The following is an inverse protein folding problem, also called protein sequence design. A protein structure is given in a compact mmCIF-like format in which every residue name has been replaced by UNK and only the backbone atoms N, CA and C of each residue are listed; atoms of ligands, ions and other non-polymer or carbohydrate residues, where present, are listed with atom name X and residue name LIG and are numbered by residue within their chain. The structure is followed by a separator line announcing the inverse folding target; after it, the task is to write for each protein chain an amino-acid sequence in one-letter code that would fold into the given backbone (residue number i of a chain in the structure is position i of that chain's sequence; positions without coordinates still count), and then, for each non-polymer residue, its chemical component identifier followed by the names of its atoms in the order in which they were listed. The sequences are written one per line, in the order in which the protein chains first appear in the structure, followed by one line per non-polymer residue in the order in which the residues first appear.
data_IF_084254959277
#
_entry.id   IF_084254959277
#
_cell.length_a   1.000
_cell.length_b   1.000
_cell.length_c   1.000
_cell.angle_alpha   90.00
_cell.angle_beta   90.00
_cell.angle_gamma   90.00
#
_symmetry.space_group_name_H-M   'P 1'
#
loop_
_entity.id
_entity.type
_entity.pdbx_description
1 polymer ?
#
# COMPACT_ATOMS: atom_id res chain seq x y z
N UNK A 1 18.84 -4.47 11.34
CA UNK A 1 17.67 -4.78 11.96
C UNK A 1 16.78 -6.07 10.99
N UNK A 2 16.98 -5.95 9.56
CA UNK A 2 16.53 -7.08 9.09
C UNK A 2 16.97 -8.47 9.28
N UNK A 3 18.69 -8.30 9.68
CA UNK A 3 18.84 -9.77 9.89
C UNK A 3 18.40 -10.69 11.23
N UNK A 4 18.17 -9.22 12.01
CA UNK A 4 17.61 -9.58 13.35
C UNK A 4 15.62 -10.55 13.40
N UNK A 5 15.27 -10.26 12.09
CA UNK A 5 13.46 -9.36 12.33
C UNK A 5 13.91 -11.33 11.35
N UNK A 6 14.62 -11.89 10.69
CA UNK A 6 14.88 -12.67 9.81
C UNK A 6 15.30 -13.71 11.00
N UNK A 7 16.01 -13.93 11.67
CA UNK A 7 16.06 -14.45 13.19
C UNK A 7 14.60 -15.26 14.02
N UNK A 8 14.33 -13.67 14.28
CA UNK A 8 13.07 -14.15 14.34
C UNK A 8 11.84 -14.77 14.28
N UNK A 9 11.93 -14.46 12.70
CA UNK A 9 10.91 -15.18 11.71
C UNK A 9 11.32 -16.71 11.88
N UNK A 10 12.81 -17.22 11.92
CA UNK A 10 13.01 -18.17 12.04
C UNK A 10 12.70 -19.31 13.30
N UNK A 11 12.49 -18.42 14.56
CA UNK A 11 12.02 -18.73 15.72
C UNK A 11 10.48 -19.40 15.68
N UNK A 12 9.91 -18.38 14.53
CA UNK A 12 8.58 -18.84 14.59
C UNK A 12 7.88 -20.07 13.49
N UNK A 13 9.17 -20.07 12.62
CA UNK A 13 8.91 -21.26 11.31
C UNK A 13 9.63 -22.68 12.61
N UNK A 14 10.43 -22.47 13.28
CA UNK A 14 11.21 -23.55 14.15
C UNK A 14 10.15 -24.16 14.80
N UNK A 15 9.65 -23.26 15.61
CA UNK A 15 8.39 -23.29 16.61
C UNK A 15 7.28 -24.23 15.63
N UNK A 16 6.88 -24.00 14.29
CA UNK A 16 5.74 -24.26 13.46
C UNK A 16 6.03 -25.94 13.56
N UNK A 17 7.66 -26.03 13.16
CA UNK A 17 8.28 -27.33 12.76
C UNK A 17 8.24 -28.51 14.45
N UNK A 18 8.75 -27.48 15.21
CA UNK A 18 8.64 -28.64 16.94
C UNK A 18 7.39 -28.99 17.14
N UNK A 19 6.20 -28.23 17.12
CA UNK A 19 4.55 -28.26 16.97
C UNK A 19 4.04 -29.07 16.04
N UNK A 20 4.64 -29.38 14.99
CA UNK A 20 4.30 -30.47 13.64
C UNK A 20 3.27 -29.66 13.27
N UNK A 21 2.80 -28.39 12.93
CA UNK A 21 1.96 -26.97 12.96
C UNK A 21 2.31 -27.19 11.02
N UNK A 22 3.34 -27.44 10.81
CA UNK A 22 3.72 -26.75 9.26
C UNK A 22 3.01 -27.70 8.45
N UNK A 23 2.87 -28.28 8.42
CA UNK A 23 1.44 -28.95 7.02
C UNK A 23 0.21 -28.44 7.14
N UNK A 24 -0.33 -27.88 8.14
CA UNK A 24 -1.41 -27.66 8.27
C UNK A 24 -1.37 -25.90 8.35
N UNK A 25 -0.24 -25.09 8.83
CA UNK A 25 -0.12 -23.42 8.87
C UNK A 25 0.28 -23.11 7.16
N UNK A 26 -0.28 -22.36 6.84
CA UNK A 26 0.12 -20.99 5.75
C UNK A 26 0.32 -19.96 6.12
N UNK A 27 1.74 -19.17 5.99
CA UNK A 27 2.37 -18.59 6.15
C UNK A 27 2.75 -17.21 5.04
N UNK A 28 2.18 -16.13 5.04
CA UNK A 28 1.96 -15.03 4.11
C UNK A 28 3.18 -14.28 5.47
N UNK A 29 4.39 -13.38 4.50
CA UNK A 29 4.63 -11.81 5.24
C UNK A 29 4.87 -10.76 4.46
N UNK A 30 4.91 -9.84 4.66
CA UNK A 30 4.27 -8.60 4.11
C UNK A 30 5.23 -7.50 5.11
N UNK A 31 5.45 -6.18 4.05
CA UNK A 31 5.22 -5.20 5.38
C UNK A 31 3.83 -3.88 4.93
N UNK A 32 3.59 -3.07 5.45
CA UNK A 32 2.95 -1.86 5.50
C UNK A 32 3.54 -0.82 4.10
N UNK A 33 4.40 -0.16 4.18
CA UNK A 33 5.04 0.14 3.40
C UNK A 33 6.54 0.30 3.45
N UNK A 34 7.28 0.36 1.94
CA UNK A 34 8.82 0.44 2.81
C UNK A 34 9.86 1.91 3.12
N UNK A 35 10.74 1.87 2.65
CA UNK A 35 11.45 3.46 3.26
C UNK A 35 11.99 3.72 2.08
N UNK A 36 12.67 4.63 1.95
CA UNK A 36 13.30 5.48 0.82
C UNK A 36 14.66 5.29 1.52
N UNK A 37 15.44 5.51 2.41
CA UNK A 37 16.40 5.24 2.81
C UNK A 37 17.53 6.19 2.42
N UNK A 38 17.16 7.57 2.00
CA UNK A 38 18.30 8.17 0.94
C UNK A 38 18.18 8.44 -0.21
N UNK A 39 17.24 7.59 -0.77
CA UNK A 39 17.17 7.49 -2.33
C UNK A 39 15.63 8.58 -2.43
N UNK A 40 16.38 9.75 -3.82
CA UNK A 40 15.88 10.76 -4.39
C UNK A 40 16.32 11.88 -3.15
N UNK A 41 16.94 11.74 -2.03
CA UNK A 41 17.29 12.90 -1.06
C UNK A 41 16.32 12.33 -0.05
N UNK A 42 15.23 11.57 -0.20
CA UNK A 42 13.86 11.34 0.44
C UNK A 42 14.24 10.67 1.73
N UNK A 43 13.96 10.64 3.14
CA UNK A 43 14.13 9.61 4.39
C UNK A 43 12.62 9.22 4.57
N UNK A 44 12.25 8.44 4.88
CA UNK A 44 11.04 7.59 5.62
C UNK A 44 10.03 7.23 4.49
N UNK A 45 8.85 7.46 4.42
CA UNK A 45 8.12 7.19 3.88
C UNK A 45 6.76 8.43 2.94
N UNK A 46 5.75 7.89 3.14
CA UNK A 46 4.61 8.95 2.92
C UNK A 46 5.31 10.12 1.42
N UNK A 47 5.21 8.97 -0.08
CA UNK A 47 5.00 9.45 -0.84
C UNK A 47 5.01 7.82 -1.60
N UNK A 48 5.11 7.96 -3.00
CA UNK A 48 4.31 7.28 -3.97
C UNK A 48 5.81 6.66 -4.97
N UNK A 49 6.89 6.60 -4.79
CA UNK A 49 8.30 5.86 -5.47
C UNK A 49 8.19 4.18 -4.85
N UNK A 50 8.89 3.72 -5.95
CA UNK A 50 9.10 2.64 -5.02
C UNK A 50 9.47 1.86 -4.21
N UNK A 51 10.43 2.40 -3.79
CA UNK A 51 11.02 2.16 -2.45
C UNK A 51 10.03 2.48 -1.55
N UNK A 52 9.12 3.42 -1.17
CA UNK A 52 7.96 3.48 -0.13
C UNK A 52 6.81 2.61 -0.74
N UNK A 53 6.58 2.36 -1.17
CA UNK A 53 5.39 1.45 -2.25
C UNK A 53 4.75 -0.10 -2.58
N UNK A 54 6.72 -0.26 -3.09
CA UNK A 54 6.56 -1.74 -3.36
C UNK A 54 7.17 -2.66 -2.59
N UNK A 55 6.43 -3.21 -1.83
CA UNK A 55 6.75 -4.22 -0.65
C UNK A 55 6.99 -5.40 -0.91
N UNK A 56 7.34 -6.64 0.31
CA UNK A 56 7.51 -7.84 -0.58
C UNK A 56 6.45 -8.41 0.17
N UNK A 57 5.59 -9.12 -0.95
CA UNK A 57 4.86 -10.23 -0.66
C UNK A 57 5.02 -11.57 -0.64
N UNK A 58 4.93 -12.52 0.19
CA UNK A 58 5.29 -13.75 0.61
C UNK A 58 4.56 -14.85 0.90
N UNK A 59 4.09 -15.79 0.21
CA UNK A 59 3.20 -16.81 0.80
C UNK A 59 3.96 -18.78 0.54
N UNK A 60 3.74 -19.03 1.77
CA UNK A 60 4.03 -20.27 1.79
C UNK A 60 3.07 -21.21 2.82
N UNK A 61 3.04 -22.70 2.58
CA UNK A 61 2.38 -23.59 3.05
C UNK A 61 1.13 -24.20 2.37
N UNK A 62 0.49 -25.41 2.88
CA UNK A 62 -0.41 -26.07 2.27
C UNK A 62 -0.90 -25.39 1.12
N UNK A 63 -0.80 -25.99 -0.12
CA UNK A 63 -1.57 -25.69 -1.57
C UNK A 63 -0.60 -24.53 -2.25
N UNK A 64 -0.09 -24.09 -1.86
CA UNK A 64 0.78 -22.72 -2.37
C UNK A 64 2.20 -22.94 -2.82
N UNK A 65 2.29 -23.09 -4.18
CA UNK A 65 3.37 -23.69 -5.07
C UNK A 65 4.48 -23.17 -4.46
N UNK A 66 5.62 -24.19 -4.32
CA UNK A 66 7.12 -23.63 -3.96
C UNK A 66 8.06 -23.09 -5.05
N UNK A 67 8.51 -21.93 -5.07
CA UNK A 67 9.37 -21.40 -6.06
C UNK A 67 8.50 -20.87 -7.24
N UNK A 68 7.66 -20.94 -7.15
CA UNK A 68 6.91 -19.83 -8.14
C UNK A 68 6.72 -18.46 -7.78
N UNK A 69 6.84 -17.57 -8.82
CA UNK A 69 7.03 -15.69 -8.62
C UNK A 69 5.83 -15.66 -9.59
N UNK A 70 5.13 -14.52 -8.79
CA UNK A 70 3.69 -14.05 -9.62
C UNK A 70 4.09 -12.52 -10.03
N UNK A 71 4.37 -12.14 -11.13
CA UNK A 71 4.47 -10.90 -11.75
C UNK A 71 3.59 -9.88 -12.12
N UNK A 72 2.49 -10.08 -11.89
CA UNK A 72 1.17 -9.62 -12.15
C UNK A 72 1.26 -8.95 -10.40
N UNK A 73 0.35 -7.43 -11.26
CA UNK A 73 0.00 -6.08 -10.26
C UNK A 73 -0.98 -6.63 -9.05
N UNK A 74 -0.33 -6.72 -7.92
CA UNK A 74 -1.26 -6.83 -6.63
C UNK A 74 -1.13 -6.01 -5.60
N UNK A 75 -1.97 -5.52 -4.56
CA UNK A 75 -2.18 -4.49 -3.70
C UNK A 75 -2.88 -5.22 -2.23
N UNK A 76 -2.32 -4.27 -1.31
CA UNK A 76 -2.51 -5.35 0.22
C UNK A 76 -4.37 -5.50 0.51
N UNK A 77 -4.42 -4.69 -0.60
CA UNK A 77 -6.66 -4.77 -0.23
C UNK A 77 -6.97 -6.60 -0.58
N UNK A 78 -6.01 -6.96 -1.47
CA UNK A 78 -6.23 -8.21 -1.99
C UNK A 78 -6.31 -9.23 -1.06
N UNK A 79 -5.25 -8.84 0.40
CA UNK A 79 -4.85 -9.96 1.76
C UNK A 79 -6.09 -9.98 1.92
N UNK A 80 -7.24 -9.52 1.93
CA UNK A 80 -8.76 -9.46 3.22
C UNK A 80 -8.98 -10.45 2.01
N UNK A 81 -9.99 -10.58 0.68
CA UNK A 81 -10.50 -11.71 0.25
C UNK A 81 -9.61 -13.16 0.15
N UNK A 82 -7.99 -12.98 0.10
CA UNK A 82 -7.22 -14.16 -0.04
C UNK A 82 -7.13 -14.76 1.62
N UNK A 83 -7.10 -13.98 2.39
CA UNK A 83 -6.91 -14.54 3.80
C UNK A 83 -8.65 -15.61 4.04
N UNK A 84 -9.69 -14.55 3.56
CA UNK A 84 -11.13 -15.29 3.69
C UNK A 84 -10.92 -16.62 3.30
N UNK A 85 -10.29 -16.98 1.60
CA UNK A 85 -10.60 -17.96 0.89
C UNK A 85 -9.83 -18.96 1.57
N UNK A 86 -8.60 -18.53 1.88
CA UNK A 86 -7.66 -19.61 2.63
C UNK A 86 -8.62 -20.16 3.99
N UNK A 87 -9.10 -19.86 4.80
CA UNK A 87 -9.91 -20.15 6.08
C UNK A 87 -10.47 -20.64 5.78
N UNK A 88 -11.50 -20.97 4.01
CA UNK A 88 -12.46 -21.54 3.59
C UNK A 88 -13.75 -21.19 3.68
N UNK A 89 -13.77 -20.16 4.71
CA UNK A 89 -15.17 -19.13 4.76
C UNK A 89 -15.90 -18.50 3.60
N UNK A 90 -16.79 -18.35 3.38
CA UNK A 90 -17.45 -17.67 2.42
C UNK A 90 -17.38 -16.35 2.79
N UNK A 91 -17.22 -15.55 1.72
CA UNK A 91 -17.19 -14.10 1.71
C UNK A 91 -18.59 -13.65 1.42
N UNK A 92 -19.34 -12.77 2.48
CA UNK A 92 -20.46 -12.18 2.41
C UNK A 92 -20.74 -11.27 1.27
N UNK A 93 -22.02 -10.98 1.34
CA UNK A 93 -22.24 -9.72 0.13
C UNK A 93 -21.74 -8.48 0.13
N UNK A 94 -21.18 -7.94 1.67
CA UNK A 94 -21.03 -6.86 2.14
C UNK A 94 -19.51 -6.82 1.90
N UNK A 95 -18.95 -7.68 2.45
CA UNK A 95 -17.05 -8.30 1.94
C UNK A 95 -17.19 -8.26 0.61
N UNK A 96 -17.93 -8.73 -0.20
CA UNK A 96 -17.93 -9.22 -1.81
C UNK A 96 -17.99 -7.76 -2.43
N UNK A 97 -18.20 -6.58 -1.83
CA UNK A 97 -18.16 -5.22 -2.31
C UNK A 97 -16.83 -4.26 -2.34
N UNK A 98 -15.92 -5.36 -1.40
CA UNK A 98 -14.59 -4.46 -1.44
C UNK A 98 -13.91 -4.96 -2.68
N UNK A 99 -12.70 -3.86 -2.43
CA UNK A 99 -12.19 -3.50 -4.18
C UNK A 99 -10.75 -4.78 -4.52
N UNK A 100 -10.47 -5.63 -3.17
CA UNK A 100 -9.16 -6.74 -3.01
C UNK A 100 -10.23 -7.56 -4.33
N UNK A 101 -8.97 -8.05 -4.86
CA UNK A 101 -9.63 -9.52 -5.44
C UNK A 101 -8.25 -10.98 -4.36
N UNK A 102 -9.35 -12.08 -4.44
CA UNK A 102 -8.61 -13.00 -4.18
C UNK A 102 -6.47 -13.42 -4.97
N UNK A 103 -5.98 -13.76 -4.25
CA UNK A 103 -4.23 -14.35 -5.10
C UNK A 103 -5.03 -15.92 -5.50
N UNK A 104 -5.33 -16.10 -4.85
CA UNK A 104 -5.58 -17.51 -4.92
C UNK A 104 -5.39 -18.12 -6.59
N UNK A 105 -6.23 -17.56 -7.39
CA UNK A 105 -5.99 -17.76 -8.93
C UNK A 105 -4.54 -17.42 -9.36
N UNK A 106 -4.28 -16.46 -8.80
CA UNK A 106 -2.73 -15.66 -9.51
C UNK A 106 -1.20 -17.11 -9.15
N UNK A 107 -1.88 -17.95 -8.10
CA UNK A 107 -0.76 -19.19 -7.35
C UNK A 107 -1.30 -20.22 -8.73
N UNK A 108 -2.65 -20.13 -9.17
CA UNK A 108 -2.47 -21.69 -10.39
C UNK A 108 -2.25 -20.98 -11.87
N UNK A 109 -1.33 -19.86 -11.79
CA UNK A 109 -1.02 -19.39 -12.87
C UNK A 109 -1.75 -18.46 -13.65
N UNK A 110 -3.21 -18.12 -13.41
CA UNK A 110 -4.09 -17.05 -13.64
C UNK A 110 -3.43 -15.89 -14.14
N UNK A 111 -3.43 -15.23 -14.91
CA UNK A 111 -3.25 -13.86 -14.80
C UNK A 111 -4.03 -12.86 -15.43
N UNK A 112 -4.32 -11.95 -14.14
CA UNK A 112 -5.26 -10.56 -14.97
C UNK A 112 -4.29 -9.70 -14.94
N UNK A 113 -4.99 -8.54 -15.93
CA UNK A 113 -4.32 -7.54 -16.83
C UNK A 113 -5.33 -6.53 -15.54
N UNK A 114 -4.30 -6.04 -14.79
CA UNK A 114 -5.09 -5.17 -13.75
C UNK A 114 -4.05 -3.88 -13.20
N UNK A 115 -4.41 -2.79 -12.88
CA UNK A 115 -3.85 -1.41 -12.57
C UNK A 115 -3.49 -1.85 -11.13
N UNK A 116 -2.16 -1.22 -10.29
CA UNK A 116 -2.02 -0.80 -9.71
C UNK A 116 -2.49 0.64 -9.12
N UNK A 117 -3.22 0.50 -7.39
CA UNK A 117 -3.64 2.20 -6.84
C UNK A 117 -3.11 2.12 -6.08
N UNK A 118 -2.92 3.44 -5.44
CA UNK A 118 -2.26 3.88 -3.92
C UNK A 118 -2.76 5.36 -4.13
N UNK A 119 -3.51 5.89 -2.92
CA UNK A 119 -3.41 7.11 -2.33
C UNK A 119 -2.65 7.69 -0.75
N UNK A 120 -1.97 8.69 -1.16
CA UNK A 120 -1.82 9.28 0.04
C UNK A 120 -2.30 10.65 0.53
N UNK A 121 -2.98 11.20 1.74
CA UNK A 121 -3.62 12.20 2.22
C UNK A 121 -2.61 13.00 3.87
N UNK A 122 -1.93 12.06 4.12
CA UNK A 122 -1.44 12.72 5.80
C UNK A 122 -0.50 13.41 5.64
N UNK A 123 0.70 13.40 6.47
CA UNK A 123 1.44 14.27 7.45
C UNK A 123 2.84 14.24 6.13
N UNK A 124 3.13 15.82 6.04
CA UNK A 124 4.34 16.03 4.68
C UNK A 124 3.36 15.98 3.39
N UNK A 125 2.35 15.69 3.45
CA UNK A 125 1.89 16.33 1.99
C UNK A 125 0.36 17.30 2.29
N UNK A 126 0.58 18.27 1.46
CA UNK A 126 -0.50 19.32 1.32
C UNK A 126 -1.71 19.30 0.71
N UNK A 127 -1.22 18.02 -0.48
CA UNK A 127 -2.16 18.11 -1.40
C UNK A 127 -2.46 16.26 -1.58
N UNK A 128 -3.62 15.73 -1.72
CA UNK A 128 -3.92 14.22 -1.89
C UNK A 128 -2.45 13.69 -3.45
N UNK A 129 -2.27 13.28 -2.56
CA UNK A 129 -1.16 11.95 -3.79
C UNK A 129 -1.99 10.82 -4.20
N UNK A 130 -1.91 10.55 -5.75
CA UNK A 130 -1.97 9.35 -6.22
C UNK A 130 -1.47 8.37 -7.32
N UNK A 131 -1.31 7.31 -7.27
CA UNK A 131 -0.74 6.43 -7.97
C UNK A 131 -1.37 5.46 -8.79
N UNK A 132 -1.25 5.56 -9.96
CA UNK A 132 -1.84 4.53 -10.85
C UNK A 132 -0.34 3.69 -11.84
N UNK A 133 -0.55 2.54 -11.65
CA UNK A 133 0.58 1.84 -12.19
C UNK A 133 -0.21 0.72 -13.48
N UNK A 134 0.35 0.80 -14.77
CA UNK A 134 -0.29 -0.15 -15.98
C UNK A 134 1.27 -0.67 -16.45
N UNK A 135 1.38 -2.11 -16.04
CA UNK A 135 2.27 -2.71 -15.77
C UNK A 135 3.80 -1.79 -15.53
N UNK A 136 4.48 -1.64 -16.46
CA UNK A 136 6.22 -0.43 -15.76
C UNK A 136 5.54 0.64 -15.82
N UNK A 137 4.63 1.13 -16.44
CA UNK A 137 4.17 2.71 -16.41
C UNK A 137 3.57 3.08 -15.19
N UNK A 138 3.71 4.23 -14.85
CA UNK A 138 3.71 4.23 -13.02
C UNK A 138 3.85 6.06 -13.26
N UNK A 139 2.20 6.19 -13.11
CA UNK A 139 2.16 7.78 -12.89
C UNK A 139 1.75 8.25 -11.30
N UNK A 140 2.36 9.14 -11.30
CA UNK A 140 2.20 9.93 -10.25
C UNK A 140 1.63 11.29 -9.96
N UNK A 141 0.00 11.04 -9.30
CA UNK A 141 -0.99 12.33 -9.80
C UNK A 141 -0.90 13.24 -8.64
N UNK A 142 -0.87 14.79 -8.30
CA UNK A 142 -0.55 15.49 -7.35
C UNK A 142 -1.87 16.48 -7.41
N UNK A 143 -2.75 16.94 -6.69
CA UNK A 143 -3.75 17.39 -6.84
C UNK A 143 -3.14 18.95 -7.03
N UNK A 144 -3.74 20.02 -7.47
CA UNK A 144 -3.18 20.99 -7.71
C UNK A 144 -1.67 21.14 -7.95
N UNK A 145 -0.77 20.23 -8.39
CA UNK A 145 0.43 20.22 -8.82
C UNK A 145 0.87 19.41 -9.92
N UNK A 146 2.09 19.57 -10.68
CA UNK A 146 2.42 18.86 -11.63
C UNK A 146 2.52 17.31 -11.37
N UNK A 147 1.68 16.54 -12.14
CA UNK A 147 2.49 14.80 -12.18
C UNK A 147 3.29 14.39 -12.59
N UNK A 148 3.75 13.74 -12.27
CA UNK A 148 5.41 12.77 -12.41
C UNK A 148 5.02 11.26 -13.47
N UNK A 149 5.37 10.44 -14.21
CA UNK A 149 5.92 9.75 -15.12
C UNK A 149 6.85 8.93 -15.04
N UNK A 150 6.90 7.53 -15.04
CA UNK A 150 8.02 6.64 -15.34
C UNK A 150 7.87 5.39 -15.94
N UNK A 151 9.00 4.79 -16.36
CA UNK A 151 9.00 3.60 -17.09
C UNK A 151 9.83 2.82 -16.60
N UNK A 152 9.22 2.15 -15.25
CA UNK A 152 9.72 0.97 -14.54
C UNK A 152 10.74 0.15 -15.36
N UNK A 153 10.59 -0.52 -16.44
CA UNK A 153 11.10 -1.19 -16.86
C UNK A 153 12.51 -0.87 -17.58
N UNK A 154 12.38 0.48 -18.14
CA UNK A 154 13.95 1.37 -18.39
C UNK A 154 14.67 1.85 -17.03
N UNK A 155 13.99 2.19 -16.71
CA UNK A 155 14.11 3.39 -15.25
C UNK A 155 13.37 2.45 -13.63
N UNK A 156 13.95 1.83 -13.32
CA UNK A 156 13.57 1.11 -12.09
C UNK A 156 13.57 2.00 -11.18
N UNK A 157 14.32 2.98 -10.80
CA UNK A 157 15.01 3.84 -9.81
C UNK A 157 14.19 5.16 -9.65
N UNK A 158 13.25 5.19 -11.38
CA UNK A 158 12.40 6.49 -11.10
C UNK A 158 12.93 7.82 -11.19
N UNK A 159 13.86 8.09 -11.67
CA UNK A 159 15.35 9.64 -11.99
C UNK A 159 14.86 9.94 -13.63
N UNK A 160 13.79 9.23 -13.98
CA UNK A 160 13.92 10.18 -15.57
C UNK A 160 12.45 10.58 -15.69
N UNK A 161 11.41 11.29 -15.13
CA UNK A 161 10.33 11.95 -15.20
C UNK A 161 10.00 12.44 -16.64
N UNK A 162 9.22 11.43 -17.12
CA UNK A 162 8.46 11.59 -18.50
C UNK A 162 7.36 12.21 -18.81
N UNK A 163 6.67 12.75 -17.95
CA UNK A 163 5.89 13.49 -17.62
C UNK A 163 5.47 15.33 -18.40
N UNK A 164 7.40 15.47 -18.30
CA UNK A 164 7.07 16.74 -19.21
C UNK A 164 7.78 16.65 -20.98
N UNK A 165 7.92 15.37 -21.23
CA UNK A 165 7.88 14.65 -22.87
C UNK A 165 7.03 14.59 -23.72
N UNK A 166 7.09 15.75 -24.55
CA UNK A 166 5.74 15.90 -25.60
C UNK A 166 5.18 14.81 -25.88
N UNK A 167 6.01 13.76 -26.32
CA UNK A 167 5.44 12.25 -26.50
C UNK A 167 5.00 11.57 -26.14
N UNK A 168 4.80 11.87 -24.81
CA UNK A 168 4.54 11.34 -23.36
C UNK A 168 3.20 11.32 -22.85
N UNK A 169 2.47 13.13 -23.46
CA UNK A 169 1.46 13.51 -23.29
C UNK A 169 0.27 12.26 -23.39
N UNK A 170 -0.02 11.78 -24.21
CA UNK A 170 -0.95 11.11 -24.62
C UNK A 170 -0.66 10.07 -23.37
N UNK A 171 0.36 9.38 -23.11
CA UNK A 171 0.50 8.27 -22.25
C UNK A 171 -0.18 8.62 -20.89
N UNK A 172 0.32 10.18 -20.59
CA UNK A 172 -0.25 10.91 -19.73
C UNK A 172 -1.66 11.20 -19.17
N UNK A 173 -2.14 11.05 -20.27
CA UNK A 173 -4.01 11.98 -20.52
C UNK A 173 -4.44 10.03 -20.38
N UNK A 174 -4.02 9.74 -20.82
CA UNK A 174 -4.54 8.37 -20.79
C UNK A 174 -4.69 7.33 -19.97
N UNK A 175 -3.52 7.15 -18.72
CA UNK A 175 -3.32 6.95 -17.36
C UNK A 175 -4.70 7.69 -16.38
N UNK A 176 -4.18 9.23 -16.77
CA UNK A 176 -4.79 10.15 -15.80
C UNK A 176 -6.67 9.85 -16.10
N UNK A 177 -7.03 9.31 -16.62
CA UNK A 177 -8.12 8.88 -17.34
C UNK A 177 -8.59 7.67 -16.50
N UNK A 178 -7.76 6.97 -16.57
CA UNK A 178 -7.91 5.26 -15.70
C UNK A 178 -7.85 6.08 -14.29
N UNK A 179 -7.07 6.46 -13.67
CA UNK A 179 -7.22 7.18 -12.33
C UNK A 179 -8.16 7.86 -12.01
N UNK A 180 -9.20 8.96 -12.96
CA UNK A 180 -10.30 9.32 -12.97
C UNK A 180 -11.71 8.23 -12.88
N UNK A 181 -11.03 7.13 -13.80
CA UNK A 181 -11.99 6.17 -13.25
C UNK A 181 -12.26 5.10 -12.18
N UNK A 182 -11.33 5.12 -11.26
CA UNK A 182 -11.55 4.55 -9.80
C UNK A 182 -12.20 6.07 -9.43
N UNK A 183 -11.48 6.85 -8.79
CA UNK A 183 -12.03 7.94 -7.99
C UNK A 183 -11.42 9.49 -9.03
N UNK A 184 -12.09 10.24 -8.49
CA UNK A 184 -11.94 12.00 -8.46
C UNK A 184 -11.00 12.60 -7.37
N UNK A 185 -9.98 12.61 -8.15
CA UNK A 185 -8.58 13.13 -7.24
C UNK A 185 -8.73 14.53 -6.36
N UNK A 186 -9.68 15.33 -6.75
CA UNK A 186 -9.97 16.73 -6.09
C UNK A 186 -11.17 16.72 -5.11
N UNK A 187 -11.82 15.67 -5.08
CA UNK A 187 -13.17 15.14 -4.67
C UNK A 187 -12.42 14.54 -3.41
N UNK A 188 -11.62 13.25 -3.57
CA UNK A 188 -11.19 12.90 -2.55
C UNK A 188 -10.39 13.64 -1.49
N UNK A 189 -9.48 14.02 -2.51
CA UNK A 189 -8.65 15.12 -1.11
C UNK A 189 -9.58 16.24 -0.75
N UNK A 190 -10.69 16.80 -0.67
CA UNK A 190 -11.14 17.76 -0.33
C UNK A 190 -11.74 16.76 1.02
N UNK A 191 -12.26 15.45 0.93
CA UNK A 191 -13.04 14.61 1.44
C UNK A 191 -11.81 14.20 3.13
N UNK A 192 -10.77 14.00 2.54
CA UNK A 192 -9.64 13.77 3.34
C UNK A 192 -9.29 14.78 4.40
N UNK A 193 -9.59 16.11 3.71
CA UNK A 193 -9.57 17.51 4.03
C UNK A 193 -10.28 17.69 5.27
N UNK A 194 -11.19 17.58 4.92
CA UNK A 194 -12.75 17.48 5.47
C UNK A 194 -12.61 16.38 6.98
N UNK A 195 -12.27 15.33 6.45
CA UNK A 195 -12.30 14.45 7.68
C UNK A 195 -11.70 14.66 8.49
N UNK A 196 -9.88 15.12 8.16
CA UNK A 196 -8.88 15.41 9.18
C UNK A 196 -9.71 16.88 10.26
N UNK A 197 -10.25 17.82 9.65
CA UNK A 197 -10.78 19.12 10.12
C UNK A 197 -11.83 18.32 11.03
N UNK A 198 -12.64 17.93 11.05
CA UNK A 198 -14.01 17.17 11.53
C UNK A 198 -12.93 16.16 12.88
N UNK A 199 -11.97 15.55 12.62
CA UNK A 199 -11.46 14.91 13.50
C UNK A 199 -10.46 16.21 14.62
N UNK A 200 -9.62 17.19 13.88
CA UNK A 200 -9.09 18.54 14.74
C UNK A 200 -10.47 18.64 15.72
N UNK A 201 -11.64 19.18 15.25
CA UNK A 201 -12.42 20.03 16.18
C UNK A 201 -13.02 19.00 17.40
N UNK A 202 -12.87 17.82 16.49
CA UNK A 202 -13.48 16.55 17.84
C UNK A 202 -12.62 16.82 19.02
N UNK A 203 -11.14 16.98 18.69
CA UNK A 203 -10.24 16.92 19.69
C UNK A 203 -9.85 18.90 21.04
N UNK A 204 -11.08 18.83 20.29
CA UNK A 204 -10.97 20.47 20.64
C UNK A 204 -10.41 21.49 20.38
N UNK A 205 -10.55 21.36 19.10
CA UNK A 205 -10.08 22.64 17.50
C UNK A 205 -8.76 22.84 17.77
N UNK A 206 -8.12 23.50 16.80
CA UNK A 206 -6.58 23.64 16.03
C UNK A 206 -5.76 23.74 17.14
N UNK A 207 -6.02 25.09 18.23
CA UNK A 207 -5.12 25.23 19.14
C UNK A 207 -5.07 24.33 20.10
N UNK A 208 -6.28 23.84 21.03
CA UNK A 208 -5.99 21.90 21.51
C UNK A 208 -4.46 21.08 21.02
N UNK A 209 -5.30 21.04 19.66
CA UNK A 209 -4.12 19.59 19.06
C UNK A 209 -2.79 20.21 19.04
N UNK A 210 -2.50 21.63 18.38
CA UNK A 210 -1.42 21.67 18.31
C UNK A 210 -0.76 22.10 20.33
N UNK A 211 -1.02 22.69 21.20
CA UNK A 211 -0.45 22.13 22.36
C UNK A 211 -0.10 21.07 22.80
N UNK A 212 -0.88 19.81 22.42
CA UNK A 212 -0.30 18.45 22.51
C UNK A 212 1.38 18.45 22.46
N UNK A 213 1.84 18.85 21.45
CA UNK A 213 3.39 18.80 20.98
C UNK A 213 3.53 17.12 20.50
N UNK A 214 2.92 16.22 20.68
CA UNK A 214 3.27 15.43 19.89
C UNK A 214 1.76 14.73 19.78
N UNK A 215 1.83 14.05 18.21
CA UNK A 215 0.77 13.17 18.05
C UNK A 215 1.49 11.67 18.22
N UNK A 216 0.49 11.00 19.14
CA UNK A 216 0.80 9.67 19.70
C UNK A 216 0.18 8.75 18.72
N UNK A 217 0.80 8.74 17.77
CA UNK A 217 0.23 7.48 16.16
C UNK A 217 0.30 6.43 16.54
N UNK A 218 0.66 5.69 17.69
CA UNK A 218 0.35 4.05 17.92
C UNK A 218 0.33 4.41 20.20
N UNK A 219 -0.92 3.57 20.77
CA UNK A 219 -0.82 3.46 21.71
C UNK A 219 0.46 2.86 22.40
N UNK A 220 1.21 3.36 23.51
CA UNK A 220 1.76 2.97 24.40
C UNK A 220 1.67 2.14 24.91
N UNK A 221 2.32 0.56 25.29
CA UNK A 221 1.39 -0.36 26.53
C UNK A 221 1.44 0.08 27.46
N UNK A 222 -0.31 -0.19 27.75
CA UNK A 222 -1.04 0.31 28.71
C UNK A 222 -1.59 1.87 29.08
N UNK A 223 -1.86 2.31 27.66
CA UNK A 223 -2.85 3.44 27.23
C UNK A 223 -4.18 2.98 26.36
N UNK A 224 -4.93 3.00 26.59
CA UNK A 224 -6.37 2.75 25.90
C UNK A 224 -6.53 3.17 24.79
N UNK A 225 -6.71 2.84 23.67
CA UNK A 225 -6.85 3.12 22.15
C UNK A 225 -7.38 4.47 22.28
N UNK A 226 -8.62 4.58 22.47
CA UNK A 226 -9.46 5.77 22.74
C UNK A 226 -8.79 7.15 23.35
N UNK A 227 -7.78 6.78 24.02
CA UNK A 227 -6.73 8.07 24.53
C UNK A 227 -5.62 8.30 23.44
N UNK A 228 -4.92 7.36 22.97
CA UNK A 228 -3.91 6.94 22.07
C UNK A 228 -3.77 8.17 20.88
N UNK A 229 -5.19 8.18 20.12
CA UNK A 229 -5.62 9.05 19.66
C UNK A 229 -5.66 10.57 19.44
N UNK A 230 -5.51 10.99 20.64
CA UNK A 230 -5.62 12.45 20.50
C UNK A 230 -4.26 12.72 19.92
#
# INVERSE_FOLDING_TARGET
MITHLDEQVGEVMTTLDTLELTEDTRVLYTTDHGEMHGSHGLLGKCNLYEGAIAVPLLMAGPGIPEGMVVDGITSHVDLFPTLVESSGVAIDAVDASLPGQSLWPALEGETEHRVGFAEYHAAMSLNGSFMLREGDLKLIYHVDMPCQLFDLAHDPDEVDDLAGHVEMAGTVARLETQLRAICNPEVVDRQAKADQFAKMEYWGGKEAVLAEGQLVITPPPGIEAENAWR
#
